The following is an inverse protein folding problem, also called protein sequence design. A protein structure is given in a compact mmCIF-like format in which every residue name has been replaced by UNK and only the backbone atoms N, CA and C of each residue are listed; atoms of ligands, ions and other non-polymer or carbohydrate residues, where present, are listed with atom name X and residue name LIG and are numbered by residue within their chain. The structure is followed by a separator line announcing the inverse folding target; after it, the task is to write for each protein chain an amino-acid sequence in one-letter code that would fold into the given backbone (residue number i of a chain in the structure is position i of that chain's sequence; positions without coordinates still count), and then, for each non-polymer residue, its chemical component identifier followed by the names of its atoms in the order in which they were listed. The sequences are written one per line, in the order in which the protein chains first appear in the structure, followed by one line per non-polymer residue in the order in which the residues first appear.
data_IF_737034173123
#
_entry.id   IF_737034173123
#
_cell.length_a   1.000
_cell.length_b   1.000
_cell.length_c   1.000
_cell.angle_alpha   90.00
_cell.angle_beta   90.00
_cell.angle_gamma   90.00
#
_symmetry.space_group_name_H-M   'P 1'
#
loop_
_entity.id
_entity.type
_entity.pdbx_description
1 polymer ?
#
# COMPACT_ATOMS: atom_id res chain seq x y z
N UNK A 1 -42.31 -35.76 33.67
CA UNK A 1 -42.29 -34.37 32.76
C UNK A 1 -41.20 -33.71 33.16
N UNK A 2 -40.40 -33.38 33.52
CA UNK A 2 -39.00 -32.57 34.26
C UNK A 2 -37.89 -33.02 33.75
N UNK A 3 -37.78 -33.77 32.50
CA UNK A 3 -37.15 -34.42 31.41
C UNK A 3 -36.85 -33.65 29.96
N UNK A 4 -37.97 -33.36 29.94
CA UNK A 4 -38.45 -32.59 28.74
C UNK A 4 -38.49 -31.42 28.60
N UNK A 5 -38.16 -30.83 29.81
CA UNK A 5 -37.98 -29.12 29.99
C UNK A 5 -36.59 -28.96 30.38
N UNK A 6 -35.53 -29.74 30.43
CA UNK A 6 -34.13 -29.50 30.72
C UNK A 6 -33.68 -30.09 29.57
N UNK A 7 -34.16 -30.70 28.24
CA UNK A 7 -33.88 -30.77 26.65
C UNK A 7 -34.11 -29.59 26.15
N UNK A 8 -35.30 -29.20 26.50
CA UNK A 8 -35.02 -27.49 25.64
C UNK A 8 -34.66 -26.76 25.95
N UNK A 9 -33.91 -26.38 27.35
CA UNK A 9 -32.86 -25.22 27.54
C UNK A 9 -31.84 -25.31 27.08
N UNK A 10 -31.45 -26.96 27.27
CA UNK A 10 -29.93 -27.33 26.77
C UNK A 10 -29.61 -26.55 25.74
N UNK A 11 -30.65 -26.82 24.92
CA UNK A 11 -31.17 -26.15 23.33
C UNK A 11 -30.65 -24.58 23.20
N UNK A 12 -31.10 -23.76 23.79
CA UNK A 12 -31.24 -22.38 24.10
C UNK A 12 -29.54 -21.74 24.25
N UNK A 13 -28.93 -22.30 25.25
CA UNK A 13 -28.01 -22.13 25.65
C UNK A 13 -27.05 -22.91 24.40
N UNK A 14 -27.38 -23.71 23.63
CA UNK A 14 -26.54 -23.91 22.57
C UNK A 14 -26.58 -22.98 21.54
N UNK A 15 -27.74 -22.84 20.86
CA UNK A 15 -27.74 -21.54 19.95
C UNK A 15 -27.03 -20.28 20.53
N UNK A 16 -27.27 -19.72 21.60
CA UNK A 16 -26.54 -18.02 22.08
C UNK A 16 -24.91 -18.46 22.05
N UNK A 17 -24.95 -20.03 22.64
CA UNK A 17 -23.56 -20.01 22.77
C UNK A 17 -22.97 -19.62 20.87
N UNK A 18 -23.33 -20.91 20.00
CA UNK A 18 -23.24 -20.43 18.35
C UNK A 18 -23.37 -19.38 17.60
N UNK A 19 -24.55 -18.70 18.16
CA UNK A 19 -24.57 -16.99 17.87
C UNK A 19 -23.48 -16.03 18.47
N UNK A 20 -23.42 -16.26 19.97
CA UNK A 20 -21.70 -15.49 19.98
C UNK A 20 -20.82 -15.81 19.40
N UNK A 21 -20.33 -16.86 19.46
CA UNK A 21 -19.26 -17.20 18.21
C UNK A 21 -19.06 -16.93 16.90
N UNK A 22 -20.46 -17.00 16.49
CA UNK A 22 -20.89 -16.66 14.87
C UNK A 22 -20.26 -14.94 14.78
N UNK A 23 -20.84 -14.34 15.44
CA UNK A 23 -20.92 -12.87 16.53
C UNK A 23 -18.72 -12.73 15.90
N UNK A 24 -18.30 -12.98 16.94
CA UNK A 24 -17.25 -13.10 17.18
C UNK A 24 -16.38 -13.06 16.09
N UNK A 25 -16.92 -14.59 14.82
CA UNK A 25 -16.09 -14.86 13.75
C UNK A 25 -16.30 -13.96 13.05
N UNK A 26 -17.40 -13.06 12.37
CA UNK A 26 -17.78 -12.33 11.80
C UNK A 26 -16.68 -11.09 11.76
N UNK A 27 -16.82 -10.88 13.19
CA UNK A 27 -16.08 -9.38 13.82
C UNK A 27 -14.77 -9.54 13.10
N UNK A 28 -14.03 -10.79 13.78
CA UNK A 28 -11.99 -11.23 13.56
C UNK A 28 -12.49 -11.04 11.83
N UNK A 29 -13.41 -11.39 10.74
CA UNK A 29 -13.26 -11.41 9.24
C UNK A 29 -13.53 -9.84 9.06
N UNK A 30 -14.12 -9.27 9.39
CA UNK A 30 -14.41 -7.39 8.84
C UNK A 30 -13.19 -7.07 9.59
N UNK A 31 -12.49 -6.89 10.35
CA UNK A 31 -11.33 -6.08 11.10
C UNK A 31 -10.11 -6.39 10.11
N UNK A 32 -10.08 -8.05 9.63
CA UNK A 32 -9.23 -8.26 8.66
C UNK A 32 -9.10 -8.08 7.39
N UNK A 33 -10.47 -8.32 6.97
CA UNK A 33 -10.99 -7.44 5.93
C UNK A 33 -10.36 -5.71 5.63
N UNK A 34 -10.76 -5.15 6.61
CA UNK A 34 -10.37 -3.62 6.71
C UNK A 34 -8.64 -3.65 6.50
N UNK A 35 -7.97 -4.69 7.50
CA UNK A 35 -6.29 -4.28 7.53
C UNK A 35 -6.10 -5.05 5.77
N UNK A 36 -6.63 -5.69 5.29
CA UNK A 36 -5.93 -5.95 3.95
C UNK A 36 -6.58 -4.71 3.16
N UNK A 37 -7.48 -4.39 2.99
CA UNK A 37 -8.10 -3.08 1.96
C UNK A 37 -6.39 -2.05 2.49
N UNK A 38 -6.54 -1.35 3.91
CA UNK A 38 -5.58 -0.75 4.50
C UNK A 38 -4.20 -1.10 3.78
N UNK A 39 -3.63 -2.20 3.69
CA UNK A 39 -2.56 -2.58 3.25
C UNK A 39 -2.48 -2.58 1.61
N UNK A 40 -3.82 -2.40 0.80
CA UNK A 40 -3.75 -2.61 -0.64
C UNK A 40 -3.46 -1.33 -1.05
N UNK A 41 -4.30 -0.37 -0.28
CA UNK A 41 -4.34 0.64 -0.50
C UNK A 41 -3.09 1.54 -0.24
N UNK A 42 -2.26 1.08 0.52
CA UNK A 42 -1.05 1.97 0.85
C UNK A 42 0.02 1.36 0.19
N UNK A 43 -0.06 0.15 -0.58
CA UNK A 43 0.50 -0.76 -1.24
C UNK A 43 0.76 0.26 -2.88
N UNK A 44 -0.84 0.64 -2.58
CA UNK A 44 -0.84 1.21 -4.52
C UNK A 44 -0.48 3.20 -4.39
N UNK A 45 -0.58 3.65 -3.30
CA UNK A 45 0.24 4.53 -2.96
C UNK A 45 1.73 4.59 -2.90
N UNK A 46 2.49 3.80 -2.48
CA UNK A 46 3.40 3.60 -2.79
C UNK A 46 4.15 3.50 -4.00
N UNK A 47 3.35 2.92 -5.19
CA UNK A 47 4.00 2.46 -6.20
C UNK A 47 3.97 4.33 -6.75
N UNK A 48 2.76 4.48 -6.80
CA UNK A 48 2.35 5.64 -7.34
C UNK A 48 2.77 6.55 -7.31
N UNK A 49 3.46 7.10 -6.01
CA UNK A 49 4.40 8.32 -5.54
C UNK A 49 5.89 7.84 -5.92
N UNK A 50 5.78 6.41 -5.95
CA UNK A 50 7.56 5.83 -6.43
C UNK A 50 7.82 6.23 -8.28
N UNK A 51 6.36 5.93 -8.97
CA UNK A 51 6.68 6.56 -10.29
C UNK A 51 6.70 8.40 -10.51
N UNK A 52 5.79 8.68 -9.62
CA UNK A 52 5.61 10.30 -9.83
C UNK A 52 7.25 10.79 -8.97
N UNK A 53 8.10 10.52 -8.25
CA UNK A 53 9.39 10.46 -7.43
C UNK A 53 10.40 9.99 -8.95
N UNK A 54 10.39 9.31 -9.52
CA UNK A 54 11.11 9.06 -10.86
C UNK A 54 11.18 10.45 -11.80
N UNK A 55 9.93 9.97 -11.99
CA UNK A 55 9.55 11.09 -12.84
C UNK A 55 10.15 12.84 -12.61
N UNK A 56 9.92 13.06 -11.35
CA UNK A 56 10.67 14.36 -11.01
C UNK A 56 12.01 14.28 -10.54
N UNK A 57 12.90 13.48 -10.44
CA UNK A 57 13.73 12.89 -10.54
C UNK A 57 14.10 13.32 -11.97
N UNK A 58 13.92 12.97 -13.01
CA UNK A 58 14.29 12.60 -13.92
C UNK A 58 14.23 14.03 -15.18
N UNK A 59 12.97 14.82 -14.43
CA UNK A 59 13.15 16.15 -14.86
C UNK A 59 14.49 17.32 -14.08
N UNK A 60 14.82 16.83 -12.53
CA UNK A 60 15.57 17.65 -11.98
C UNK A 60 17.00 17.18 -13.30
N UNK A 61 17.46 16.08 -13.60
CA UNK A 61 18.48 15.65 -13.99
C UNK A 61 18.38 16.47 -15.46
N UNK A 62 17.23 16.91 -16.02
CA UNK A 62 17.15 17.21 -17.62
C UNK A 62 17.52 18.45 -17.46
N UNK A 63 17.22 19.44 -16.28
CA UNK A 63 17.62 20.80 -15.62
C UNK A 63 18.61 20.85 -15.52
N UNK A 64 19.83 19.72 -14.83
CA UNK A 64 21.27 19.24 -14.63
C UNK A 64 22.12 19.37 -16.01
N UNK A 65 21.64 18.82 -16.73
CA UNK A 65 22.05 18.73 -18.32
C UNK A 65 22.02 19.97 -18.99
N UNK A 66 20.95 20.51 -19.13
CA UNK A 66 20.37 21.91 -19.74
C UNK A 66 21.56 23.02 -18.94
N UNK A 67 21.78 22.80 -17.58
CA UNK A 67 22.47 23.88 -17.02
C UNK A 67 24.02 23.65 -17.30
N UNK A 68 24.49 21.89 -17.60
CA UNK A 68 25.64 22.26 -17.75
C UNK A 68 26.10 22.36 -19.07
N UNK A 69 25.32 22.20 -20.11
CA UNK A 69 25.76 23.09 -21.00
C UNK A 69 25.59 24.40 -21.86
N UNK A 70 25.23 25.15 -20.75
CA UNK A 70 25.72 26.31 -20.99
C UNK A 70 26.93 27.20 -20.66
N UNK A 71 27.96 27.16 -21.83
CA UNK A 71 29.30 27.91 -21.61
C UNK A 71 29.54 28.85 -20.38
N UNK A 72 30.41 28.18 -19.37
CA UNK A 72 30.87 29.36 -18.25
C UNK A 72 31.34 30.79 -18.64
N UNK A 73 30.84 31.68 -18.40
CA UNK A 73 31.19 32.81 -18.51
C UNK A 73 32.46 33.69 -18.49
N UNK A 74 33.34 32.59 -18.46
CA UNK A 74 34.69 33.33 -18.96
C UNK A 74 35.09 33.20 -20.63
N UNK A 75 34.23 32.59 -21.41
CA UNK A 75 34.48 33.12 -22.97
C UNK A 75 33.26 33.57 -23.58
N UNK A 76 32.77 34.66 -23.25
CA UNK A 76 31.58 35.37 -23.46
C UNK A 76 32.24 36.79 -23.93
N UNK A 77 33.46 36.89 -24.20
CA UNK A 77 34.00 38.20 -24.75
C UNK A 77 34.74 38.03 -25.96
N UNK A 78 33.94 37.23 -27.05
CA UNK A 78 34.00 37.26 -28.37
C UNK A 78 32.83 36.63 -29.06
N UNK A 79 32.30 37.10 -29.90
CA UNK A 79 31.36 36.81 -30.96
C UNK A 79 30.18 36.16 -30.49
N UNK A 80 29.59 36.70 -30.46
CA UNK A 80 27.89 36.48 -30.26
C UNK A 80 26.98 36.22 -32.07
N UNK A 81 27.77 34.71 -32.17
CA UNK A 81 27.33 33.54 -33.55
C UNK A 81 26.33 32.65 -32.45
N UNK A 82 24.76 33.31 -32.88
CA UNK A 82 23.78 32.57 -32.29
C UNK A 82 24.24 31.50 -33.40
N UNK A 83 25.04 30.35 -33.12
CA UNK A 83 24.97 28.92 -33.10
C UNK A 83 24.02 28.05 -32.36
N UNK A 84 22.95 27.71 -33.21
CA UNK A 84 21.71 26.70 -32.89
C UNK A 84 22.46 26.18 -32.07
N UNK A 85 21.91 25.66 -31.11
CA UNK A 85 22.30 24.49 -29.88
C UNK A 85 22.44 22.92 -30.69
N UNK A 86 23.47 22.96 -30.41
CA UNK A 86 23.82 21.84 -31.48
C UNK A 86 22.89 20.81 -30.79
N UNK A 87 22.06 20.38 -31.38
CA UNK A 87 20.89 19.09 -31.05
C UNK A 87 21.72 18.30 -30.50
N UNK A 88 21.83 17.90 -29.83
CA UNK A 88 22.76 16.45 -29.08
C UNK A 88 21.97 15.09 -30.07
N UNK A 89 23.63 14.56 -31.05
CA UNK A 89 23.40 13.70 -32.20
C UNK A 89 23.11 12.64 -31.14
N UNK A 90 21.65 12.30 -31.07
CA UNK A 90 20.89 11.11 -31.31
C UNK A 90 21.67 10.42 -32.08
N UNK A 91 21.82 8.85 -31.68
CA UNK A 91 22.65 8.56 -33.27
C UNK A 91 21.51 7.74 -34.20
N UNK A 92 22.01 7.94 -35.28
CA UNK A 92 21.02 7.45 -36.45
C UNK A 92 19.67 6.55 -35.92
N UNK A 93 20.29 5.49 -35.16
CA UNK A 93 18.94 4.23 -34.97
C UNK A 93 18.15 4.83 -33.84
N UNK A 94 18.99 5.77 -32.93
CA UNK A 94 18.14 6.31 -31.52
C UNK A 94 16.99 7.50 -32.56
N UNK A 95 17.68 7.78 -33.19
CA UNK A 95 16.37 9.04 -33.98
C UNK A 95 15.37 8.85 -34.89
N UNK A 96 15.87 7.70 -35.67
CA UNK A 96 14.93 6.04 -36.18
C UNK A 96 13.86 5.95 -35.36
N UNK A 97 14.20 5.16 -33.85
CA UNK A 97 13.37 4.52 -33.21
C UNK A 97 12.41 5.38 -32.70
N UNK A 98 12.95 6.69 -32.35
CA UNK A 98 11.99 7.79 -31.91
C UNK A 98 10.54 8.70 -33.05
N UNK A 99 11.18 8.22 -33.92
CA UNK A 99 10.30 8.44 -35.55
C UNK A 99 9.03 7.37 -35.54
N UNK A 100 10.11 6.20 -35.72
CA UNK A 100 8.87 5.15 -35.75
C UNK A 100 7.84 5.09 -34.88
N UNK A 101 8.70 5.17 -33.57
CA UNK A 101 7.49 4.71 -32.00
C UNK A 101 6.63 6.20 -31.93
N UNK A 102 7.00 7.50 -32.55
CA UNK A 102 6.18 8.51 -32.83
C UNK A 102 5.04 8.16 -33.51
N UNK A 103 5.37 7.42 -34.71
CA UNK A 103 4.22 7.26 -35.57
C UNK A 103 3.19 5.82 -35.35
N UNK A 104 3.91 5.16 -34.75
CA UNK A 104 3.10 3.83 -33.91
C UNK A 104 2.63 4.26 -32.73
N UNK A 105 2.42 5.53 -32.02
CA UNK A 105 2.22 5.91 -30.68
C UNK A 105 0.34 6.54 -30.94
N UNK A 106 0.55 7.12 -31.67
CA UNK A 106 -0.71 7.45 -32.55
C UNK A 106 -1.70 6.16 -31.80
N UNK A 107 -1.46 4.98 -32.49
CA UNK A 107 -2.28 3.73 -32.58
C UNK A 107 -2.16 2.95 -31.20
N UNK A 108 -0.76 2.84 -30.08
CA UNK A 108 -0.84 2.06 -29.15
C UNK A 108 -0.84 2.55 -27.94
N UNK A 109 -1.19 3.59 -27.64
CA UNK A 109 -1.71 4.67 -26.43
C UNK A 109 -0.34 3.98 -25.40
N UNK A 110 -0.87 3.46 -24.17
CA UNK A 110 0.56 3.49 -22.87
C UNK A 110 1.66 2.83 -22.93
N UNK A 111 1.78 2.09 -23.83
CA UNK A 111 2.84 1.64 -24.27
C UNK A 111 4.01 2.36 -24.26
N UNK A 112 3.81 3.23 -25.39
CA UNK A 112 4.53 4.13 -26.00
C UNK A 112 5.16 5.44 -25.54
N UNK A 113 4.38 5.53 -24.60
CA UNK A 113 4.77 6.72 -23.36
C UNK A 113 5.66 6.10 -22.64
N UNK A 114 5.66 4.92 -21.92
CA UNK A 114 6.44 4.38 -20.94
C UNK A 114 8.17 3.92 -22.16
N UNK A 115 8.18 3.44 -23.11
CA UNK A 115 8.93 3.46 -24.36
C UNK A 115 10.23 4.54 -24.05
N UNK A 116 9.37 5.96 -24.32
CA UNK A 116 9.70 7.03 -24.63
C UNK A 116 10.27 7.70 -23.57
N UNK A 117 9.35 7.69 -22.24
CA UNK A 117 10.02 7.78 -20.69
C UNK A 117 11.36 7.18 -20.85
N UNK A 118 11.54 5.53 -20.99
CA UNK A 118 12.78 4.77 -20.70
C UNK A 118 13.93 5.27 -22.04
N UNK A 119 12.84 5.73 -22.87
CA UNK A 119 14.74 6.24 -23.65
C UNK A 119 15.09 7.44 -23.26
N UNK A 120 14.21 8.36 -22.96
CA UNK A 120 15.10 9.74 -21.82
C UNK A 120 15.80 8.99 -20.73
N UNK A 121 15.63 8.44 -20.24
CA UNK A 121 16.42 7.53 -18.96
C UNK A 121 18.14 7.46 -19.59
N UNK A 122 17.63 6.33 -20.79
CA UNK A 122 19.16 6.23 -21.07
C UNK A 122 19.82 7.24 -21.90
N UNK A 123 19.11 8.12 -22.44
CA UNK A 123 19.96 9.65 -23.47
C UNK A 123 21.10 10.22 -22.28
N UNK A 124 19.91 10.32 -20.48
CA UNK A 124 20.46 10.81 -19.91
C UNK A 124 21.36 10.42 -18.97
N UNK A 125 21.20 8.63 -18.97
CA UNK A 125 22.74 7.97 -18.49
C UNK A 125 23.87 8.24 -19.37
N UNK A 126 23.36 7.97 -20.35
CA UNK A 126 24.63 8.42 -21.44
C UNK A 126 25.30 9.54 -21.17
N UNK A 127 24.47 10.59 -21.57
CA UNK A 127 25.21 11.73 -21.15
C UNK A 127 25.92 12.06 -19.67
N UNK A 128 25.71 10.83 -18.70
CA UNK A 128 26.60 11.39 -17.43
C UNK A 128 26.06 11.56 -16.45
N UNK A 129 24.77 11.81 -16.25
CA UNK A 129 23.83 11.93 -15.31
C UNK A 129 22.56 10.70 -15.13
N UNK A 130 23.09 9.70 -14.38
CA UNK A 130 22.67 8.36 -13.83
C UNK A 130 21.33 8.89 -12.68
N UNK A 131 20.93 8.01 -12.07
CA UNK A 131 19.85 7.99 -11.26
C UNK A 131 20.39 8.27 -10.19
N UNK A 132 19.81 9.57 -9.46
CA UNK A 132 20.31 10.02 -7.92
C UNK A 132 19.51 9.22 -7.14
N UNK A 133 19.62 8.25 -6.29
CA UNK A 133 18.99 7.64 -5.13
C UNK A 133 18.50 8.69 -3.95
N UNK A 134 20.01 9.64 -3.70
CA UNK A 134 19.51 10.81 -2.41
C UNK A 134 18.38 11.46 -2.79
N UNK A 135 18.49 11.97 -4.05
CA UNK A 135 17.40 12.83 -4.92
C UNK A 135 15.94 12.29 -4.79
N UNK A 136 15.65 11.01 -5.56
CA UNK A 136 14.32 10.29 -5.69
C UNK A 136 13.88 10.18 -3.71
N UNK A 137 15.06 9.86 -2.83
CA UNK A 137 14.30 9.42 -1.69
C UNK A 137 13.89 10.94 -0.84
N UNK A 138 14.58 11.85 -1.24
CA UNK A 138 13.93 13.28 -0.66
C UNK A 138 12.27 13.65 -1.73
N UNK A 139 12.60 13.20 -2.68
CA UNK A 139 10.96 13.73 -3.76
C UNK A 139 10.41 12.74 -3.50
N UNK A 140 10.45 11.59 -2.41
CA UNK A 140 9.37 10.71 -2.29
C UNK A 140 8.86 10.69 -0.52
N UNK A 141 10.05 11.24 0.43
CA UNK A 141 9.56 12.14 1.78
C UNK A 141 8.57 13.33 1.79
N UNK A 142 9.19 13.95 0.45
CA UNK A 142 8.46 15.23 0.34
C UNK A 142 7.13 15.20 0.07
N UNK A 143 6.65 14.01 -0.67
CA UNK A 143 5.02 13.93 -1.05
C UNK A 143 4.60 13.69 0.30
N UNK A 144 3.11 14.86 0.22
CA UNK A 144 2.13 15.03 1.56
C UNK A 144 1.63 13.63 1.43
N UNK A 145 1.45 12.99 0.50
CA UNK A 145 0.17 11.64 0.29
C UNK A 145 0.74 10.70 0.77
N UNK A 146 1.92 10.17 1.61
CA UNK A 146 2.63 9.22 2.09
C UNK A 146 2.48 9.68 3.70
N UNK A 147 2.32 8.62 4.55
CA UNK A 147 2.24 8.67 5.90
C UNK A 147 3.95 8.25 6.15
N UNK A 148 4.67 8.57 6.26
CA UNK A 148 6.00 8.36 6.49
C UNK A 148 6.22 6.87 6.99
N UNK A 149 6.50 5.71 5.89
CA UNK A 149 6.45 4.72 6.23
C UNK A 149 8.26 4.44 5.97
N UNK A 150 8.91 3.62 7.02
CA UNK A 150 9.62 3.28 6.61
C UNK A 150 10.42 2.48 5.60
N UNK A 151 10.83 3.00 4.60
CA UNK A 151 11.37 2.68 3.06
C UNK A 151 13.08 2.28 2.59
N UNK A 152 13.05 1.60 1.68
CA UNK A 152 14.52 1.92 1.11
C UNK A 152 14.42 1.38 0.02
N UNK A 153 15.22 2.20 -0.99
CA UNK A 153 15.06 2.18 -2.64
C UNK A 153 16.85 1.51 -2.62
N UNK A 154 16.77 0.19 -3.86
CA UNK A 154 17.86 -0.76 -4.42
C UNK A 154 17.95 -0.37 -5.54
N UNK A 155 18.88 -0.64 -5.88
CA UNK A 155 19.15 0.11 -7.40
C UNK A 155 20.41 -1.24 -7.34
N UNK A 156 20.06 -2.04 -8.88
CA UNK A 156 20.52 -3.01 -9.36
C UNK A 156 20.93 -3.07 -10.89
N UNK A 157 21.72 -3.84 -10.43
CA UNK A 157 22.47 -3.48 -12.43
C UNK A 157 22.07 -4.84 -13.52
N UNK A 158 22.07 -4.95 -14.72
CA UNK A 158 21.34 -5.90 -15.41
C UNK A 158 21.63 -7.64 -14.85
N UNK A 159 22.59 -7.64 -14.12
CA UNK A 159 22.96 -8.73 -13.49
C UNK A 159 22.25 -9.18 -12.35
N UNK A 160 21.19 -8.33 -11.53
CA UNK A 160 20.62 -8.41 -10.52
C UNK A 160 21.97 -8.00 -9.23
N UNK A 161 23.07 -7.34 -9.55
CA UNK A 161 23.82 -7.17 -8.33
C UNK A 161 23.28 -5.65 -8.14
N UNK A 162 23.63 -5.46 -6.39
CA UNK A 162 23.19 -4.42 -5.81
C UNK A 162 24.28 -2.86 -5.84
N UNK A 163 23.98 -1.98 -6.73
CA UNK A 163 24.59 -1.41 -6.65
C UNK A 163 24.47 -0.37 -5.64
N UNK A 164 23.29 0.42 -5.45
CA UNK A 164 23.16 1.14 -4.44
C UNK A 164 22.18 1.15 -3.64
N UNK A 165 22.13 1.64 -2.36
CA UNK A 165 20.85 1.43 -1.51
C UNK A 165 20.39 3.00 -0.95
N UNK A 166 19.48 3.34 -0.34
CA UNK A 166 19.11 4.17 -0.03
C UNK A 166 17.96 4.20 0.81
N UNK A 167 17.58 5.05 2.30
CA UNK A 167 16.44 4.77 2.97
C UNK A 167 16.87 4.13 4.36
N UNK A 168 16.01 4.18 5.31
CA UNK A 168 16.06 4.17 6.63
C UNK A 168 15.22 3.09 6.77
N UNK A 169 14.55 1.74 6.67
CA UNK A 169 14.29 0.81 6.85
C UNK A 169 15.17 -0.10 7.19
N UNK A 170 14.96 -0.65 8.71
CA UNK A 170 15.61 -1.55 9.28
C UNK A 170 15.22 -3.18 9.94
N UNK A 171 13.64 -3.03 8.66
CA UNK A 171 13.56 -4.76 9.20
C UNK A 171 14.04 -5.21 8.42
N UNK A 172 13.73 -6.64 8.81
CA UNK A 172 14.97 -7.68 8.00
C UNK A 172 13.80 -7.99 6.96
N UNK A 173 12.76 -8.56 7.20
CA UNK A 173 11.84 -8.80 6.56
C UNK A 173 10.51 -7.25 6.65
N UNK A 174 10.60 -6.98 5.17
CA UNK A 174 9.87 -5.63 4.52
C UNK A 174 8.27 -6.00 4.54
N UNK A 175 7.43 -5.80 4.73
CA UNK A 175 5.96 -6.21 4.60
C UNK A 175 5.65 -5.76 3.31
N UNK A 176 6.28 -5.20 2.37
CA UNK A 176 6.02 -4.74 0.77
C UNK A 176 7.57 -4.97 0.06
N UNK A 177 7.42 -5.52 -0.93
CA UNK A 177 8.67 -5.51 -2.29
C UNK A 177 8.21 -5.17 -3.33
N UNK A 178 8.27 -4.34 -3.87
CA UNK A 178 7.84 -3.99 -5.23
C UNK A 178 8.63 -4.61 -5.87
N UNK A 179 8.23 -5.21 -7.42
CA UNK A 179 8.59 -5.27 -8.56
C UNK A 179 10.39 -4.46 -9.09
N UNK A 180 10.91 -5.56 -9.29
CA UNK A 180 11.78 -4.61 -10.26
C UNK A 180 11.39 -3.52 -11.44
N UNK A 181 11.72 -2.60 -10.97
CA UNK A 181 11.14 -1.52 -12.35
C UNK A 181 12.67 -1.28 -13.15
N UNK A 182 12.33 -1.49 -14.68
CA UNK A 182 13.35 -0.97 -15.29
C UNK A 182 13.96 0.13 -15.40
N UNK A 183 14.88 0.86 -14.98
CA UNK A 183 15.31 2.17 -15.47
C UNK A 183 15.96 2.14 -16.79
N UNK A 184 14.92 2.84 -17.56
CA UNK A 184 15.33 2.88 -19.54
C UNK A 184 14.98 1.56 -19.99
N UNK A 185 15.36 1.38 -21.50
CA UNK A 185 14.81 1.03 -22.57
C UNK A 185 15.71 -0.54 -22.49
N UNK A 186 16.83 -0.44 -22.08
CA UNK A 186 18.00 -1.35 -22.63
C UNK A 186 17.97 -2.24 -21.23
N UNK A 187 17.38 -2.18 -19.95
CA UNK A 187 17.82 -3.00 -19.12
C UNK A 187 18.58 -2.86 -18.01
N UNK A 188 19.76 -1.66 -18.16
CA UNK A 188 20.94 -1.66 -17.69
C UNK A 188 20.66 -1.71 -16.10
N UNK A 189 19.77 -1.17 -15.48
CA UNK A 189 19.33 -0.96 -14.48
C UNK A 189 18.29 -1.14 -13.89
N UNK A 190 17.82 -1.60 -13.14
CA UNK A 190 16.69 -2.04 -12.19
C UNK A 190 16.46 -1.16 -10.82
N UNK A 191 15.10 -0.61 -10.38
CA UNK A 191 15.15 -0.03 -9.01
C UNK A 191 13.87 -0.97 -8.08
N UNK A 192 14.15 -1.26 -7.34
CA UNK A 192 13.27 -2.08 -6.14
C UNK A 192 12.82 -0.97 -4.94
N UNK A 193 12.10 -1.29 -4.59
CA UNK A 193 11.22 -0.06 -3.33
C UNK A 193 10.99 -1.60 -2.31
N UNK A 194 11.34 -1.13 -1.12
CA UNK A 194 11.47 -2.04 0.06
C UNK A 194 10.35 -1.25 1.07
N UNK A 195 9.31 -1.27 1.75
CA UNK A 195 8.74 -0.49 2.86
C UNK A 195 8.39 -1.47 3.47
N UNK A 196 7.65 -0.62 4.95
CA UNK A 196 7.04 -1.27 6.11
C UNK A 196 5.57 -0.45 6.10
N UNK A 197 4.39 -1.33 6.43
CA UNK A 197 3.59 -0.51 6.52
C UNK A 197 2.98 -1.23 8.30
N UNK A 198 3.26 -0.34 9.44
CA UNK A 198 3.30 -0.34 10.66
C UNK A 198 1.75 -0.43 10.98
N UNK A 199 1.56 -1.31 11.29
CA UNK A 199 0.03 -2.04 12.01
C UNK A 199 -0.74 -0.63 13.05
N UNK A 200 0.54 0.10 13.73
CA UNK A 200 0.07 1.51 14.28
C UNK A 200 -0.77 2.58 13.99
N UNK A 201 -0.14 2.93 12.19
CA UNK A 201 -0.84 3.40 11.47
C UNK A 201 -2.19 3.45 11.24
N UNK A 202 -2.42 1.84 10.69
CA UNK A 202 -3.61 1.39 10.95
C UNK A 202 -4.31 1.48 12.00
N UNK A 203 -4.82 1.49 12.91
CA UNK A 203 -5.00 1.43 14.45
C UNK A 203 -5.57 3.11 14.65
N UNK A 204 -4.48 3.85 14.01
CA UNK A 204 -4.97 5.25 14.14
C UNK A 204 -5.67 5.63 13.07
N UNK A 205 -5.35 5.29 11.60
CA UNK A 205 -6.35 5.65 10.78
C UNK A 205 -7.80 5.22 10.83
N UNK A 206 -7.87 4.05 11.40
CA UNK A 206 -9.30 3.24 11.81
C UNK A 206 -9.96 3.35 13.17
N UNK A 207 -8.92 4.34 13.91
CA UNK A 207 -9.70 4.16 14.92
C UNK A 207 -10.85 4.65 15.13
N UNK A 208 -11.88 5.02 14.53
CA UNK A 208 -13.34 5.46 14.59
C UNK A 208 -14.11 4.41 14.37
N UNK A 209 -13.98 3.57 13.19
CA UNK A 209 -14.64 2.25 12.55
C UNK A 209 -14.11 0.99 13.58
N UNK A 210 -12.80 0.84 13.93
CA UNK A 210 -12.64 -0.02 15.09
C UNK A 210 -13.64 0.19 16.15
N UNK A 211 -13.71 1.20 16.67
CA UNK A 211 -14.04 1.87 17.68
C UNK A 211 -15.64 1.17 17.94
N UNK A 212 -16.48 2.20 16.75
CA UNK A 212 -17.78 1.84 16.41
C UNK A 212 -18.27 0.54 16.61
N UNK A 213 -17.39 -0.29 15.75
CA UNK A 213 -17.31 -1.84 15.36
C UNK A 213 -17.17 -2.79 16.80
N UNK A 214 -16.68 -2.00 17.70
CA UNK A 214 -16.44 -2.53 19.07
C UNK A 214 -17.59 -2.54 19.70
N UNK A 215 -18.22 -1.35 20.11
CA UNK A 215 -19.04 -1.12 20.58
C UNK A 215 -20.48 -1.81 19.93
N UNK A 216 -20.67 -2.03 18.85
CA UNK A 216 -21.63 -2.62 18.23
C UNK A 216 -21.81 -4.23 19.06
N UNK A 217 -20.46 -4.46 18.33
CA UNK A 217 -20.30 -6.06 19.16
C UNK A 217 -20.57 -6.17 20.83
N UNK A 218 -20.18 -5.09 21.38
CA UNK A 218 -20.26 -5.12 22.96
C UNK A 218 -21.82 -4.68 23.66
N UNK A 219 -22.75 -4.41 22.20
CA UNK A 219 -24.13 -3.94 22.41
C UNK A 219 -24.70 -5.51 21.82
N UNK A 220 -24.74 -6.17 21.22
CA UNK A 220 -24.74 -7.60 20.66
C UNK A 220 -24.69 -8.81 21.43
N UNK A 221 -23.15 -8.61 22.79
CA UNK A 221 -23.01 -9.18 23.47
C UNK A 221 -24.07 -9.06 25.00
N UNK A 222 -24.20 -7.79 25.34
CA UNK A 222 -24.91 -7.39 26.11
C UNK A 222 -26.68 -7.76 26.11
N UNK A 223 -27.18 -7.62 25.05
CA UNK A 223 -28.36 -8.51 24.57
C UNK A 223 -28.16 -9.68 24.47
N UNK A 224 -27.51 -10.78 24.16
CA UNK A 224 -27.16 -12.03 24.28
C UNK A 224 -27.13 -12.14 26.03
N UNK A 225 -26.41 -11.83 26.87
CA UNK A 225 -26.29 -12.23 28.37
C UNK A 225 -27.39 -11.54 28.98
N UNK A 226 -28.08 -10.61 28.52
CA UNK A 226 -30.02 -10.41 29.06
C UNK A 226 -30.73 -11.31 28.90
N UNK A 227 -30.27 -11.54 27.58
CA UNK A 227 -31.38 -12.97 27.02
C UNK A 227 -31.27 -13.81 28.01
N UNK A 228 -29.91 -14.05 28.53
CA UNK A 228 -29.74 -16.39 28.76
C UNK A 228 -29.86 -15.45 30.81
N UNK A 229 -29.98 -14.26 30.87
CA UNK A 229 -29.99 -14.26 32.91
C UNK A 229 -31.98 -14.26 32.58
N UNK A 230 -32.59 -13.72 32.07
CA UNK A 230 -33.99 -13.62 31.87
C UNK A 230 -34.54 -15.64 31.51
N UNK A 231 -33.93 -16.15 30.83
CA UNK A 231 -34.29 -17.62 30.87
C UNK A 231 -33.36 -17.86 31.66
N UNK A 232 -32.60 -17.73 32.75
CA UNK A 232 -32.27 -18.37 33.65
C UNK A 232 -33.18 -18.08 35.11
N UNK A 233 -34.11 -16.78 34.55
CA UNK A 233 -34.77 -16.57 35.66
C UNK A 233 -36.10 -16.97 35.51
N UNK A 234 -36.63 -17.83 34.50
CA UNK A 234 -37.65 -18.71 34.11
C UNK A 234 -37.83 -19.47 34.66
N UNK A 235 -36.68 -20.39 34.65
CA UNK A 235 -35.99 -21.77 34.49
C UNK A 235 -36.07 -21.87 36.44
N UNK A 236 -35.83 -20.82 37.23
CA UNK A 236 -35.43 -20.80 38.55
C UNK A 236 -37.49 -20.46 39.45
N UNK A 237 -38.01 -19.61 38.27
CA UNK A 237 -39.73 -19.56 38.37
C UNK A 237 -40.36 -20.60 38.43
N UNK A 238 -40.10 -21.28 36.78
CA UNK A 238 -40.81 -22.47 36.85
C UNK A 238 -40.92 -23.71 38.04
N UNK A 239 -39.27 -23.67 38.41
CA UNK A 239 -38.83 -24.85 39.46
C UNK A 239 -39.34 -24.42 40.78
N UNK A 240 -39.53 -23.61 41.31
CA UNK A 240 -40.20 -22.72 42.28
C UNK A 240 -42.03 -23.68 42.39
N UNK A 241 -42.30 -23.14 41.01
CA UNK A 241 -43.70 -23.44 40.98
C UNK A 241 -44.02 -24.85 40.96
N UNK A 242 -43.33 -25.65 40.36
CA UNK A 242 -43.29 -26.96 40.80
C UNK A 242 -43.11 -27.51 42.03
N UNK A 243 -41.99 -27.32 42.69
CA UNK A 243 -42.47 -27.60 44.17
C UNK A 243 -43.10 -27.23 44.87
N UNK A 244 -44.06 -25.80 44.92
CA UNK A 244 -44.98 -25.83 45.47
C UNK A 244 -46.32 -26.51 44.93
N UNK A 245 -46.48 -26.54 43.63
CA UNK A 245 -47.53 -27.59 43.42
C UNK A 245 -47.09 -28.88 43.96
N UNK A 246 -45.89 -29.36 44.11
CA UNK A 246 -45.81 -31.35 44.55
C UNK A 246 -46.29 -30.90 46.22
N UNK A 247 -45.86 -29.34 46.84
CA UNK A 247 -46.02 -29.78 48.26
C UNK A 247 -48.02 -29.60 48.43
N UNK A 248 -48.48 -29.10 47.93
CA UNK A 248 -49.76 -28.99 47.82
C UNK A 248 -50.47 -30.74 47.57
N UNK A 249 -50.06 -31.37 46.47
CA UNK A 249 -50.99 -32.48 46.53
C UNK A 249 -50.43 -33.57 47.33
N UNK A 250 -49.04 -33.41 48.69
CA UNK A 250 -49.31 -34.21 49.60
C UNK A 250 -49.54 -34.18 51.26
N UNK A 251 -50.41 -32.54 51.21
CA UNK A 251 -51.64 -32.49 52.24
C UNK A 251 -52.73 -33.10 51.84
#
# INVERSE_FOLDING_TARGET
MSCRIDYKMKKYYYITFIAIVATVCLQAKYIWGLYNQYVTENIIKIEMETEKAIEDEKWIRRVLQSISMIPTTEEYSSEIKLQKPDTVRLSPQDADMIRSTTVKQIAAGKFAAERIHGLEQDILQAAGFPLNLNTLDSLWRASDSIVRHPHQFLLYDKDTVMISSVGDLESHTPDYVSQLHPIGTKGLQYLQIKADIPMSHFLRHQLWTLALSACMMLLVLLCLFFQLTAIRRKEALLRKREMTSMALFMI
#
